data_IF_247604254886
#
_entry.id   IF_247604254886
#
_cell.length_a   1.000
_cell.length_b   1.000
_cell.length_c   1.000
_cell.angle_alpha   90.00
_cell.angle_beta   90.00
_cell.angle_gamma   90.00
#
_symmetry.space_group_name_H-M   'P 1'
#
loop_
_entity.id
_entity.type
_entity.pdbx_description
1 polymer ?
#
# COMPACT_ATOMS: atom_id res chain seq x y z
N UNK A 1 -4.18 33.17 -2.61
CA UNK A 1 -3.80 32.51 -1.64
C UNK A 1 -3.86 31.20 -1.71
N UNK A 2 -2.48 30.70 -1.48
CA UNK A 2 -2.68 29.13 -2.11
C UNK A 2 -3.04 28.45 -0.95
N UNK A 3 -3.97 27.66 -1.26
CA UNK A 3 -4.98 26.83 -0.09
C UNK A 3 -4.63 25.59 -1.07
N UNK A 4 -3.88 24.61 -0.07
CA UNK A 4 -3.39 23.50 -0.10
C UNK A 4 -4.43 22.10 0.49
N UNK A 5 -4.97 21.46 0.31
CA UNK A 5 -6.02 19.90 0.65
C UNK A 5 -4.91 18.85 0.95
N UNK A 6 -4.91 18.21 1.72
CA UNK A 6 -4.73 16.74 2.27
C UNK A 6 -5.74 15.78 2.54
N UNK A 7 -5.96 14.47 1.93
CA UNK A 7 -6.40 13.86 2.71
C UNK A 7 -5.37 12.16 2.79
N UNK A 8 -5.33 11.95 4.21
CA UNK A 8 -4.56 10.80 4.86
C UNK A 8 -5.42 9.54 5.94
N UNK A 9 -4.78 8.36 5.75
CA UNK A 9 -4.83 7.31 6.80
C UNK A 9 -4.09 7.38 8.34
N UNK A 10 -3.95 7.69 9.54
CA UNK A 10 -3.14 7.48 10.33
C UNK A 10 -1.79 7.08 10.00
N UNK A 11 -0.90 7.56 9.76
CA UNK A 11 0.26 7.23 9.71
C UNK A 11 2.04 8.12 9.57
N UNK A 12 3.23 7.60 9.47
CA UNK A 12 4.60 8.88 9.34
C UNK A 12 4.48 9.55 8.18
N UNK A 13 3.59 9.46 7.60
CA UNK A 13 3.51 10.45 6.19
C UNK A 13 2.49 11.69 6.75
N UNK A 14 1.67 11.05 7.83
CA UNK A 14 0.98 12.87 8.02
C UNK A 14 2.14 13.63 9.16
N UNK A 15 2.92 13.19 9.77
CA UNK A 15 4.48 14.17 10.08
C UNK A 15 4.96 14.79 8.94
N UNK A 16 5.43 13.91 7.88
CA UNK A 16 6.41 14.49 6.81
C UNK A 16 5.30 15.91 6.71
N UNK A 17 4.14 15.43 6.05
CA UNK A 17 2.97 16.35 5.81
C UNK A 17 2.50 17.23 6.81
N UNK A 18 2.74 17.17 7.91
CA UNK A 18 2.35 18.09 8.59
C UNK A 18 3.98 19.23 8.89
N UNK A 19 5.46 18.67 8.83
CA UNK A 19 6.61 19.36 8.27
C UNK A 19 6.05 20.18 6.95
N UNK A 20 5.83 19.76 5.93
CA UNK A 20 5.30 20.28 5.07
C UNK A 20 4.56 21.44 4.81
N UNK A 21 3.66 21.63 5.89
CA UNK A 21 2.72 22.06 6.02
C UNK A 21 3.21 23.69 6.35
N UNK A 22 3.70 23.47 7.96
CA UNK A 22 4.19 24.12 8.62
C UNK A 22 5.56 25.61 8.19
N UNK A 23 6.23 24.75 7.13
CA UNK A 23 7.39 25.60 5.77
C UNK A 23 6.33 26.10 5.14
N UNK A 24 4.99 25.74 4.13
CA UNK A 24 4.31 26.65 3.41
C UNK A 24 3.68 27.62 4.45
N UNK A 25 2.84 27.26 5.66
CA UNK A 25 2.40 28.48 6.53
C UNK A 25 3.23 29.58 6.84
N UNK A 26 5.10 29.34 6.82
CA UNK A 26 5.38 30.45 6.98
C UNK A 26 5.44 31.52 5.60
N UNK A 27 5.53 30.51 4.40
CA UNK A 27 4.98 31.51 2.70
C UNK A 27 3.77 31.73 3.17
N UNK A 28 3.03 32.10 4.12
CA UNK A 28 1.46 32.77 4.47
C UNK A 28 0.93 31.91 3.25
N UNK A 29 0.94 30.44 2.59
CA UNK A 29 0.02 29.54 2.46
C UNK A 29 -0.50 28.81 3.41
N UNK A 30 -2.22 28.56 3.22
CA UNK A 30 -2.58 27.96 3.98
C UNK A 30 -3.26 26.79 4.04
N UNK A 31 -2.89 25.64 4.35
CA UNK A 31 -2.71 24.75 4.54
C UNK A 31 -4.25 23.85 5.21
N UNK A 32 -4.77 22.76 5.05
CA UNK A 32 -5.97 21.75 5.85
C UNK A 32 -5.49 20.36 5.60
N UNK A 33 -5.29 19.73 6.74
CA UNK A 33 -5.38 18.08 6.82
C UNK A 33 -6.35 17.08 7.22
N UNK A 34 -7.54 16.67 6.38
CA UNK A 34 -8.14 15.88 6.50
C UNK A 34 -7.49 14.51 6.81
N UNK A 35 -7.98 13.62 7.91
CA UNK A 35 -7.55 11.77 7.88
C UNK A 35 -8.82 11.45 7.65
N UNK A 36 -8.94 10.63 6.50
CA UNK A 36 -9.85 9.47 6.42
C UNK A 36 -10.68 8.78 7.07
N UNK A 37 -9.84 8.06 8.36
CA UNK A 37 -10.62 7.54 9.18
C UNK A 37 -11.27 8.28 10.10
N UNK A 38 -11.36 9.77 10.40
CA UNK A 38 -11.71 10.50 11.34
C UNK A 38 -13.31 11.28 10.39
N UNK A 39 -13.04 11.17 9.25
CA UNK A 39 -14.47 11.53 8.53
C UNK A 39 -15.52 10.55 8.14
N UNK A 40 -16.88 10.66 8.22
CA UNK A 40 -18.03 9.87 7.44
C UNK A 40 -18.08 10.14 6.35
N UNK A 41 -17.36 9.43 5.41
CA UNK A 41 -18.12 9.43 3.78
C UNK A 41 -19.09 8.12 3.61
N UNK A 42 -20.18 8.74 2.66
CA UNK A 42 -20.97 7.20 2.44
C UNK A 42 -20.74 6.79 0.92
N UNK A 43 -20.77 5.30 0.36
CA UNK A 43 -20.92 5.58 -0.61
C UNK A 43 -21.19 6.58 -1.58
N UNK A 44 -20.53 6.93 -3.28
CA UNK A 44 -21.51 7.34 -3.56
C UNK A 44 -22.41 7.07 -4.46
N UNK A 45 -23.41 6.91 -4.71
CA UNK A 45 -24.88 6.67 -5.12
C UNK A 45 -24.86 6.99 -6.98
N UNK A 46 -23.81 7.84 -7.23
CA UNK A 46 -23.81 8.60 -8.68
C UNK A 46 -22.76 7.50 -9.65
N UNK A 47 -21.84 6.42 -8.44
CA UNK A 47 -21.13 5.77 -9.52
C UNK A 47 -21.81 4.30 -10.10
N UNK A 48 -23.24 4.25 -9.04
CA UNK A 48 -23.89 3.27 -9.49
C UNK A 48 -25.16 3.43 -10.51
N UNK A 49 -25.54 2.86 -11.36
CA UNK A 49 -27.30 3.06 -12.36
C UNK A 49 -26.77 3.75 -13.85
N UNK A 50 -28.11 4.35 -14.03
CA UNK A 50 -27.96 4.53 -15.43
C UNK A 50 -27.39 6.08 -15.41
N UNK A 51 -27.36 7.37 -14.51
CA UNK A 51 -26.92 8.40 -14.06
C UNK A 51 -25.21 8.43 -13.72
N UNK A 52 -24.60 7.06 -14.26
CA UNK A 52 -23.69 7.03 -13.75
C UNK A 52 -22.63 8.37 -14.47
N UNK A 53 -21.55 9.21 -13.29
CA UNK A 53 -20.73 10.15 -14.06
C UNK A 53 -21.25 11.51 -13.82
N UNK A 54 -23.19 11.42 -13.60
CA UNK A 54 -24.08 12.27 -13.40
C UNK A 54 -23.17 13.89 -12.94
N UNK A 55 -22.32 13.39 -11.77
CA UNK A 55 -21.94 14.82 -11.22
C UNK A 55 -20.67 15.50 -12.19
N UNK A 56 -19.68 14.70 -13.04
CA UNK A 56 -18.72 15.11 -13.77
C UNK A 56 -19.41 16.54 -14.32
N UNK A 57 -18.79 17.50 -14.15
CA UNK A 57 -19.44 18.72 -14.76
C UNK A 57 -20.03 19.51 -14.14
N UNK A 58 -20.67 19.43 -13.63
CA UNK A 58 -22.04 20.31 -12.81
C UNK A 58 -21.43 20.69 -11.78
N UNK A 59 -20.21 20.45 -10.80
CA UNK A 59 -19.47 20.92 -9.66
C UNK A 59 -20.51 20.72 -8.58
N UNK A 60 -21.28 19.73 -8.93
CA UNK A 60 -21.77 19.43 -7.35
C UNK A 60 -21.81 18.21 -6.62
N UNK A 61 -21.30 17.95 -5.52
CA UNK A 61 -21.97 16.45 -5.06
C UNK A 61 -23.29 16.45 -4.44
N UNK A 62 -24.33 15.69 -4.48
CA UNK A 62 -25.89 15.34 -4.31
C UNK A 62 -25.82 15.04 -2.91
N UNK A 63 -25.20 14.01 -2.24
CA UNK A 63 -24.70 13.62 -1.02
C UNK A 63 -24.28 14.88 0.08
N UNK A 64 -25.76 15.31 0.87
CA UNK A 64 -25.50 16.79 1.62
C UNK A 64 -25.47 15.53 2.77
N UNK A 65 -25.37 14.27 3.29
CA UNK A 65 -25.61 13.80 4.50
C UNK A 65 -24.44 13.02 4.83
N UNK A 66 -23.16 13.18 4.30
CA UNK A 66 -21.99 12.97 4.77
C UNK A 66 -20.62 14.09 4.60
N UNK A 67 -19.98 13.90 4.98
CA UNK A 67 -18.57 14.80 4.97
C UNK A 67 -17.84 15.16 4.07
N UNK A 68 -18.15 14.19 2.58
CA UNK A 68 -17.71 14.43 1.52
C UNK A 68 -18.20 15.46 0.60
N UNK A 69 -19.19 16.29 1.13
CA UNK A 69 -19.56 17.40 0.51
C UNK A 69 -18.33 18.35 0.63
N UNK A 70 -18.60 18.67 2.32
CA UNK A 70 -17.52 19.81 2.63
C UNK A 70 -16.05 19.76 2.30
N UNK A 71 -15.82 18.04 1.98
CA UNK A 71 -14.28 17.88 1.70
C UNK A 71 -14.50 18.43 0.44
N UNK A 72 -15.57 18.07 -1.18
CA UNK A 72 -15.29 18.48 -1.89
C UNK A 72 -15.00 19.92 -2.50
N UNK A 73 -15.66 20.66 -1.47
CA UNK A 73 -15.97 22.60 -1.81
C UNK A 73 -14.72 22.84 -1.64
N UNK A 74 -13.93 22.04 -0.28
CA UNK A 74 -12.20 22.30 0.21
C UNK A 74 -11.62 22.26 -0.89
N UNK A 75 -11.48 21.26 -1.82
CA UNK A 75 -10.91 20.45 -2.84
C UNK A 75 -11.13 21.41 -3.91
N UNK A 76 -12.11 22.44 -4.18
CA UNK A 76 -12.41 23.13 -5.05
C UNK A 76 -11.79 24.39 -4.80
N UNK A 77 -12.07 24.72 -3.66
CA UNK A 77 -11.31 26.13 -3.18
C UNK A 77 -10.00 26.00 -2.89
N UNK A 78 -9.14 24.82 -3.45
CA UNK A 78 -7.93 24.49 -2.86
C UNK A 78 -7.01 25.20 -4.21
N UNK A 79 -6.04 25.39 -4.35
CA UNK A 79 -5.38 25.44 -5.50
C UNK A 79 -4.50 24.72 -5.76
N UNK A 80 -4.25 23.47 -4.39
CA UNK A 80 -3.80 22.30 -4.70
C UNK A 80 -4.12 21.32 -3.54
N UNK A 81 -3.71 19.92 -4.14
CA UNK A 81 -4.01 19.01 -3.84
C UNK A 81 -2.80 17.94 -3.39
N UNK A 82 -2.81 17.42 -2.12
CA UNK A 82 -1.75 15.86 -1.85
C UNK A 82 -2.84 15.39 -1.16
N UNK A 83 -2.35 13.98 -2.18
CA UNK A 83 -2.65 12.80 -1.69
C UNK A 83 -2.10 11.81 -0.76
N UNK A 84 -2.06 11.40 0.09
CA UNK A 84 -1.40 10.64 1.07
C UNK A 84 -1.66 9.48 1.51
N UNK A 85 -2.05 8.44 0.64
CA UNK A 85 -1.94 7.44 1.03
C UNK A 85 -0.79 6.89 1.78
N UNK A 86 -1.30 5.85 3.22
CA UNK A 86 0.12 5.35 4.03
C UNK A 86 0.70 4.36 3.00
N UNK A 87 2.21 4.78 2.16
CA UNK A 87 3.00 4.52 1.90
C UNK A 87 4.24 4.41 2.05
N UNK A 88 5.39 3.83 2.26
CA UNK A 88 6.77 3.89 2.43
C UNK A 88 7.40 4.38 3.20
N UNK A 89 7.90 3.87 4.67
CA UNK A 89 8.89 4.71 5.34
C UNK A 89 9.86 2.85 5.72
N UNK A 90 9.50 1.90 4.60
CA UNK A 90 10.30 0.61 4.95
C UNK A 90 10.33 0.20 3.46
N UNK A 91 10.74 0.85 2.68
CA UNK A 91 10.29 0.98 0.93
C UNK A 91 10.77 -0.33 -0.03
N UNK A 92 11.02 -1.60 0.85
CA UNK A 92 11.11 -2.61 0.23
C UNK A 92 10.79 -3.98 1.21
N UNK A 93 10.52 -3.83 1.97
CA UNK A 93 10.17 -5.04 2.91
C UNK A 93 8.90 -4.80 3.02
N UNK A 94 7.99 -4.06 3.01
CA UNK A 94 6.03 -3.78 2.66
C UNK A 94 6.14 -4.94 1.18
N UNK A 95 6.57 -4.61 0.15
CA UNK A 95 6.02 -5.24 -1.07
C UNK A 95 6.55 -6.80 -0.89
N UNK A 96 7.75 -7.02 -0.08
CA UNK A 96 8.43 -8.21 0.12
C UNK A 96 7.28 -9.38 0.85
N UNK A 97 6.66 -8.74 1.69
CA UNK A 97 6.19 -9.40 2.83
C UNK A 97 4.44 -9.25 2.05
N UNK A 98 3.81 -8.37 1.47
CA UNK A 98 3.12 -8.50 1.19
C UNK A 98 2.66 -9.84 -0.43
N UNK A 99 4.12 -9.61 -0.99
CA UNK A 99 4.05 -11.17 -1.85
C UNK A 99 3.94 -11.87 -1.28
N UNK A 100 4.89 -12.61 -0.54
CA UNK A 100 4.83 -13.42 0.73
C UNK A 100 3.43 -13.51 1.07
N UNK A 101 2.34 -12.87 1.89
CA UNK A 101 1.18 -13.32 2.62
C UNK A 101 0.37 -13.49 1.17
N UNK A 102 0.13 -12.89 -0.20
CA UNK A 102 -0.44 -13.42 -0.58
C UNK A 102 -0.41 -14.92 -1.56
N UNK A 103 1.00 -15.54 -1.71
CA UNK A 103 0.58 -16.74 -1.66
C UNK A 103 0.79 -17.80 -0.32
N UNK A 104 0.33 -17.14 0.76
CA UNK A 104 0.18 -18.54 1.66
C UNK A 104 -1.19 -17.97 2.42
N UNK A 105 -1.29 -19.88 2.59
CA UNK A 105 -3.06 -19.45 3.04
C UNK A 105 -3.54 -18.78 4.32
N UNK A 106 -2.40 -18.65 5.28
CA UNK A 106 -2.38 -18.25 6.31
C UNK A 106 -1.50 -16.98 6.74
N UNK A 107 -1.58 -15.95 7.33
CA UNK A 107 -0.52 -15.38 8.13
C UNK A 107 0.93 -16.14 8.56
N UNK A 108 1.67 -15.77 8.61
CA UNK A 108 3.10 -16.25 9.55
C UNK A 108 3.06 -15.94 10.99
N UNK A 109 3.13 -17.02 11.77
CA UNK A 109 2.82 -16.97 12.84
C UNK A 109 4.45 -16.83 13.90
N UNK A 110 5.16 -17.66 13.04
CA UNK A 110 7.13 -17.85 13.29
C UNK A 110 7.39 -16.72 12.60
N UNK A 111 8.43 -15.87 13.32
CA UNK A 111 9.07 -15.00 12.37
C UNK A 111 10.51 -14.40 13.07
N UNK A 112 11.65 -15.53 12.47
CA UNK A 112 12.92 -14.89 12.25
C UNK A 112 13.73 -13.96 11.55
N UNK A 113 14.37 -13.47 12.25
CA UNK A 113 15.27 -11.97 11.40
C UNK A 113 16.37 -11.78 11.50
N UNK A 114 17.58 -11.18 10.45
CA UNK A 114 18.64 -10.72 11.15
C UNK A 114 18.66 -9.30 10.51
N UNK A 115 19.41 -8.35 10.78
CA UNK A 115 19.26 -7.03 10.08
C UNK A 115 20.71 -6.83 10.67
N UNK A 116 21.12 -6.06 9.50
CA UNK A 116 22.34 -4.98 9.56
C UNK A 116 22.08 -3.64 9.67
N UNK A 117 22.19 -2.68 10.40
CA UNK A 117 21.81 -1.29 10.45
C UNK A 117 23.05 -0.27 9.63
N UNK A 118 22.25 0.72 9.04
CA UNK A 118 23.36 1.70 8.31
C UNK A 118 23.60 2.47 9.56
N UNK A 119 24.70 3.21 9.25
CA UNK A 119 24.79 4.32 10.02
C UNK A 119 24.12 5.73 10.87
N UNK A 120 23.14 5.50 9.62
CA UNK A 120 21.77 6.38 9.81
C UNK A 120 20.97 5.74 11.08
N UNK A 121 21.05 4.28 11.64
CA UNK A 121 20.03 3.16 12.29
C UNK A 121 19.28 2.67 11.36
N UNK A 122 18.68 2.99 10.00
CA UNK A 122 17.29 2.32 9.39
C UNK A 122 18.02 1.18 9.12
N UNK A 123 17.41 0.16 8.83
CA UNK A 123 17.94 -1.59 8.47
C UNK A 123 18.79 -0.98 6.88
N UNK A 124 19.91 -1.14 6.78
CA UNK A 124 20.61 -1.48 5.30
C UNK A 124 20.63 -2.67 4.85
N UNK A 125 20.55 -3.99 5.51
CA UNK A 125 20.32 -5.47 4.85
C UNK A 125 19.57 -6.32 5.76
N UNK A 126 18.43 -6.61 5.21
CA UNK A 126 17.53 -7.81 6.70
C UNK A 126 17.24 -9.11 5.39
N UNK A 127 17.54 -10.74 6.29
CA UNK A 127 17.27 -11.50 6.15
C UNK A 127 15.81 -12.12 6.96
N UNK A 128 14.76 -12.60 6.45
CA UNK A 128 14.06 -12.88 7.45
C UNK A 128 13.05 -14.06 6.99
N UNK A 129 13.06 -15.23 7.76
CA UNK A 129 12.36 -16.31 8.11
C UNK A 129 11.15 -16.76 8.27
N UNK A 130 10.42 -16.56 7.23
CA UNK A 130 8.50 -16.65 8.01
C UNK A 130 7.99 -18.07 7.90
N UNK A 131 7.23 -18.35 8.30
CA UNK A 131 6.75 -19.44 8.31
C UNK A 131 5.49 -19.64 9.10
N UNK A 132 3.96 -20.03 8.43
CA UNK A 132 2.86 -20.38 8.91
C UNK A 132 2.37 -21.78 9.73
N UNK A 133 1.19 -21.89 10.58
CA UNK A 133 0.58 -22.95 11.44
C UNK A 133 0.57 -24.19 10.29
N UNK A 134 0.13 -23.94 8.65
CA UNK A 134 0.54 -25.00 8.03
C UNK A 134 1.68 -25.25 7.65
N UNK A 135 2.93 -24.90 7.80
CA UNK A 135 3.95 -25.14 7.64
C UNK A 135 4.45 -24.87 6.53
N UNK A 136 3.65 -23.82 5.84
CA UNK A 136 3.97 -23.09 4.43
C UNK A 136 5.51 -22.44 4.89
N UNK A 137 6.40 -21.97 4.12
CA UNK A 137 7.83 -21.07 4.56
C UNK A 137 7.97 -19.89 3.13
N UNK A 138 8.74 -19.18 3.95
CA UNK A 138 9.08 -18.01 2.75
C UNK A 138 10.41 -17.46 3.42
N UNK A 139 11.22 -16.95 2.47
CA UNK A 139 12.85 -16.16 2.86
C UNK A 139 12.86 -15.01 1.83
N UNK A 140 12.93 -13.97 2.68
CA UNK A 140 13.06 -12.66 2.27
C UNK A 140 14.52 -12.16 2.25
N UNK A 141 15.35 -11.50 1.87
CA UNK A 141 16.67 -11.49 1.03
C UNK A 141 15.92 -9.55 1.08
N UNK A 142 16.52 -8.71 1.45
CA UNK A 142 16.44 -6.90 1.14
C UNK A 142 17.47 -6.08 1.58
N UNK A 143 17.87 -5.32 0.87
CA UNK A 143 19.09 -4.68 0.93
C UNK A 143 18.82 -3.12 -0.20
N UNK A 144 19.38 -2.32 0.92
CA UNK A 144 19.31 -0.58 0.27
C UNK A 144 20.47 -0.75 -0.72
N UNK A 145 21.88 -0.84 -0.71
CA UNK A 145 22.46 -0.79 -1.32
C UNK A 145 23.18 -1.50 -2.73
N UNK A 146 23.01 -3.00 -2.40
CA UNK A 146 22.89 -4.01 -3.56
C UNK A 146 22.17 -4.11 -4.15
N UNK A 147 21.97 -3.90 -5.59
CA UNK A 147 21.02 -3.53 -6.65
C UNK A 147 20.19 -5.22 -6.62
N UNK A 148 19.56 -5.74 -5.87
CA UNK A 148 19.18 -6.71 -6.43
C UNK A 148 18.09 -7.06 -7.40
N UNK A 149 17.30 -7.89 -8.53
CA UNK A 149 16.49 -8.23 -8.81
C UNK A 149 15.06 -8.55 -7.80
N UNK A 150 13.99 -7.35 -8.31
CA UNK A 150 12.95 -8.07 -7.78
C UNK A 150 12.37 -8.62 -8.00
N UNK A 151 12.77 -10.21 -7.31
CA UNK A 151 12.08 -11.60 -7.70
C UNK A 151 11.16 -12.02 -6.81
N UNK A 152 10.36 -12.44 -7.08
CA UNK A 152 9.11 -13.58 -6.51
C UNK A 152 9.34 -14.80 -7.13
N UNK A 153 9.75 -16.18 -6.08
CA UNK A 153 9.48 -16.88 -6.71
C UNK A 153 8.52 -17.78 -5.94
N UNK A 154 7.43 -18.68 -6.14
CA UNK A 154 6.62 -19.17 -5.55
C UNK A 154 6.76 -21.25 -5.94
N UNK A 155 6.93 -21.85 -5.50
CA UNK A 155 7.65 -23.16 -5.27
C UNK A 155 5.91 -23.99 -5.12
N UNK A 156 5.69 -25.08 -5.87
CA UNK A 156 4.75 -26.01 -5.50
C UNK A 156 5.19 -27.44 -5.90
N UNK A 157 4.39 -28.35 -5.22
CA UNK A 157 4.84 -30.23 -5.41
C UNK A 157 4.71 -30.17 -6.85
N UNK A 158 4.26 -29.72 -8.04
CA UNK A 158 4.44 -29.81 -9.58
C UNK A 158 5.10 -28.75 -10.11
N UNK A 159 5.59 -27.70 -9.80
CA UNK A 159 6.44 -26.62 -10.64
C UNK A 159 6.66 -25.90 -9.57
N UNK A 160 7.12 -24.23 -10.40
CA UNK A 160 7.13 -23.11 -9.41
C UNK A 160 6.79 -21.89 -10.22
N UNK A 161 6.53 -20.65 -9.97
CA UNK A 161 6.55 -19.64 -10.75
C UNK A 161 7.68 -18.30 -10.71
N UNK A 162 7.94 -17.75 -11.35
CA UNK A 162 8.72 -16.78 -11.48
C UNK A 162 8.24 -15.66 -11.23
N UNK A 163 8.34 -14.68 -10.77
CA UNK A 163 7.84 -12.78 -11.00
C UNK A 163 8.40 -12.09 -10.99
N UNK A 164 9.00 -11.47 -12.10
CA UNK A 164 9.78 -10.11 -11.89
C UNK A 164 9.35 -9.16 -11.80
N UNK A 165 10.34 -7.93 -11.31
CA UNK A 165 9.69 -6.78 -10.84
C UNK A 165 8.40 -7.00 -9.93
N UNK A 166 8.09 -7.66 -9.42
CA UNK A 166 6.41 -8.38 -8.55
C UNK A 166 5.87 -7.21 -8.03
N UNK A 167 6.35 -5.54 -7.26
CA UNK A 167 5.85 -4.35 -7.32
C UNK A 167 4.56 -3.98 -8.25
N UNK A 168 5.19 -4.47 -9.29
CA UNK A 168 3.91 -3.67 -10.50
C UNK A 168 4.39 -4.54 -11.71
N UNK A 169 4.19 -6.18 -11.67
CA UNK A 169 4.97 -7.11 -12.76
C UNK A 169 3.26 -7.10 -13.60
N UNK A 170 4.07 -7.38 -14.64
CA UNK A 170 2.93 -7.72 -15.96
C UNK A 170 3.58 -8.95 -16.90
N UNK A 171 4.39 -9.45 -15.86
CA UNK A 171 4.83 -11.08 -16.42
C UNK A 171 5.23 -11.91 -15.34
N UNK A 172 4.37 -13.08 -15.62
CA UNK A 172 5.01 -14.77 -14.81
C UNK A 172 5.61 -15.75 -15.96
N UNK A 173 6.64 -16.28 -14.90
CA UNK A 173 6.68 -17.52 -15.44
C UNK A 173 6.27 -19.07 -14.44
N UNK A 174 5.59 -19.82 -15.57
CA UNK A 174 4.86 -21.38 -14.65
C UNK A 174 6.29 -22.12 -15.09
N UNK A 175 6.67 -22.65 -14.32
CA UNK A 175 7.83 -23.81 -14.69
C UNK A 175 7.06 -25.13 -14.37
N UNK A 176 6.59 -25.90 -15.19
CA UNK A 176 6.63 -27.52 -14.74
C UNK A 176 7.17 -28.49 -14.84
N UNK A 177 8.13 -29.18 -13.44
CA UNK A 177 8.87 -29.99 -13.06
C UNK A 177 8.61 -31.38 -13.67
N UNK A 178 7.33 -31.92 -14.51
CA UNK A 178 7.19 -33.01 -14.68
C UNK A 178 7.84 -33.39 -16.11
N UNK A 179 7.34 -32.40 -17.24
CA UNK A 179 8.34 -32.63 -18.30
C UNK A 179 9.19 -31.36 -18.24
N UNK A 180 9.47 -30.46 -17.86
CA UNK A 180 9.94 -29.25 -17.86
C UNK A 180 9.65 -28.26 -18.98
N UNK A 181 8.51 -28.24 -19.26
CA UNK A 181 7.41 -27.37 -20.34
C UNK A 181 7.39 -25.75 -19.43
N UNK A 182 7.67 -24.91 -20.21
CA UNK A 182 7.50 -23.25 -19.24
C UNK A 182 5.98 -22.61 -19.94
N UNK A 183 5.29 -22.18 -18.98
CA UNK A 183 4.56 -21.10 -19.66
C UNK A 183 4.42 -19.25 -19.15
N UNK A 184 4.74 -18.54 -20.08
CA UNK A 184 4.60 -17.30 -19.75
C UNK A 184 3.08 -16.97 -20.09
N UNK A 185 2.69 -16.06 -19.01
CA UNK A 185 1.92 -15.00 -18.42
C UNK A 185 2.07 -14.20 -18.64
N UNK A 186 1.62 -13.02 -19.87
CA UNK A 186 1.76 -11.34 -19.68
C UNK A 186 0.17 -10.82 -19.74
N UNK A 187 -0.04 -10.03 -18.81
CA UNK A 187 -1.23 -9.40 -18.73
C UNK A 187 -1.38 -7.79 -17.73
N UNK A 188 -1.98 -7.11 -18.20
CA UNK A 188 -2.04 -5.76 -17.55
C UNK A 188 -1.24 -5.16 -18.11
N UNK A 189 -0.78 -3.62 -17.73
CA UNK A 189 -0.01 -2.55 -18.03
C UNK A 189 0.86 -2.25 -16.78
N UNK A 190 2.23 -2.27 -16.42
CA UNK A 190 2.85 -1.31 -15.42
C UNK A 190 2.97 0.16 -14.84
N UNK A 191 2.18 0.65 -16.56
CA UNK A 191 1.82 2.07 -15.98
C UNK A 191 0.33 2.07 -15.81
N UNK A 192 0.22 1.46 -15.61
CA UNK A 192 -1.69 1.44 -15.22
C UNK A 192 -1.54 0.75 -14.03
N UNK A 193 -0.82 0.70 -12.86
CA UNK A 193 -0.37 -0.18 -11.68
C UNK A 193 -1.38 0.39 -10.75
N UNK A 194 -1.21 2.25 -10.61
CA UNK A 194 -2.18 2.68 -9.55
C UNK A 194 -3.82 2.46 -10.11
N UNK A 195 -3.70 2.89 -11.65
CA UNK A 195 -5.22 2.55 -11.81
C UNK A 195 -6.01 1.40 -11.60
N UNK A 196 -5.15 0.25 -11.35
CA UNK A 196 -5.78 -0.92 -10.84
C UNK A 196 -5.70 -0.54 -9.13
N UNK A 197 -4.84 -0.56 -8.48
CA UNK A 197 -5.28 -0.02 -6.73
C UNK A 197 -6.63 0.97 -6.82
N UNK A 198 -6.44 1.89 -7.38
CA UNK A 198 -7.48 2.47 -7.28
C UNK A 198 -9.04 2.10 -7.71
N UNK A 199 -8.76 1.02 -8.86
CA UNK A 199 -9.97 0.25 -9.14
C UNK A 199 -10.58 -0.62 -8.19
N UNK A 200 -9.49 -1.26 -7.19
CA UNK A 200 -9.80 -1.85 -6.49
C UNK A 200 -10.88 -1.51 -5.14
N UNK A 201 -10.49 -0.41 -4.95
CA UNK A 201 -10.60 0.81 -3.58
C UNK A 201 -11.84 1.15 -3.90
N UNK A 202 -12.44 1.40 -5.47
CA UNK A 202 -13.83 1.88 -5.65
C UNK A 202 -14.83 0.74 -5.50
N UNK A 203 -14.43 -0.53 -6.23
CA UNK A 203 -14.95 -2.05 -5.89
C UNK A 203 -15.53 -2.05 -4.21
N UNK A 204 -14.30 -2.18 -3.90
CA UNK A 204 -14.76 -2.53 -2.03
C UNK A 204 -15.32 -1.64 -1.42
N UNK A 205 -15.38 0.17 -1.78
CA UNK A 205 -16.40 0.85 -1.41
C UNK A 205 -17.54 0.80 -2.20
N UNK A 206 -17.76 0.48 -3.24
CA UNK A 206 -19.24 -0.07 -3.91
C UNK A 206 -20.00 -1.19 -3.49
N UNK A 207 -19.32 -2.33 -3.62
CA UNK A 207 -20.14 -3.68 -3.58
C UNK A 207 -19.57 -4.09 -1.52
N UNK A 208 -18.96 -3.03 -0.74
CA UNK A 208 -18.85 -3.54 0.67
C UNK A 208 -17.90 -5.26 0.80
N UNK A 209 -17.11 -5.44 -0.34
CA UNK A 209 -16.79 -6.77 -0.23
C UNK A 209 -14.61 -6.58 -0.15
N UNK A 210 -14.65 -7.12 0.49
CA UNK A 210 -12.74 -7.14 0.65
C UNK A 210 -11.86 -7.14 -0.36
N UNK A 211 -12.14 -6.39 -1.55
CA UNK A 211 -11.44 -6.43 -2.79
C UNK A 211 -10.03 -5.85 -2.79
N UNK A 212 -10.01 -4.79 -1.39
CA UNK A 212 -8.24 -4.26 -1.44
C UNK A 212 -7.79 -4.95 -0.05
N UNK A 213 -8.27 -6.30 -0.30
CA UNK A 213 -8.29 -7.13 0.83
C UNK A 213 -7.00 -6.24 2.46
N UNK A 214 -8.13 -5.72 3.30
CA UNK A 214 -7.69 -5.04 4.48
C UNK A 214 -7.29 -5.68 5.56
N UNK A 215 -7.69 -6.98 5.64
CA UNK A 215 -6.90 -8.18 6.31
C UNK A 215 -5.53 -8.28 5.87
N UNK A 216 -4.97 -8.06 4.78
CA UNK A 216 -3.72 -8.46 4.33
C UNK A 216 -3.08 -7.46 4.76
N UNK A 217 -3.70 -6.13 4.45
CA UNK A 217 -2.65 -4.91 5.11
C UNK A 217 -2.41 -4.95 6.58
N UNK A 218 -3.43 -5.22 7.59
CA UNK A 218 -3.18 -5.79 8.86
C UNK A 218 -2.51 -6.80 9.35
N UNK A 219 -2.08 -7.86 8.60
CA UNK A 219 -1.55 -9.01 8.32
C UNK A 219 -0.06 -8.72 8.73
N UNK A 220 -0.05 -7.80 6.87
CA UNK A 220 1.34 -7.41 6.71
C UNK A 220 2.25 -5.98 7.56
N UNK A 221 1.55 -5.30 8.29
CA UNK A 221 2.00 -4.10 9.45
C UNK A 221 1.85 -5.33 10.69
N UNK A 222 1.24 -6.05 10.97
CA UNK A 222 1.77 -6.67 12.47
C UNK A 222 3.22 -7.34 12.16
N UNK A 223 3.13 -8.03 10.71
CA UNK A 223 4.37 -8.85 10.62
C UNK A 223 5.76 -7.88 10.95
N UNK A 224 5.28 -6.66 10.11
CA UNK A 224 6.26 -5.64 9.88
C UNK A 224 6.91 -4.80 11.65
N UNK A 225 5.37 -4.73 12.42
CA UNK A 225 5.86 -4.67 13.74
C UNK A 225 6.77 -5.76 14.55
N UNK A 226 6.69 -6.76 14.49
CA UNK A 226 7.05 -8.09 15.31
C UNK A 226 8.62 -7.55 14.89
N UNK A 227 8.92 -7.81 13.42
CA UNK A 227 10.39 -7.34 13.24
C UNK A 227 10.75 -6.55 13.58
N UNK A 228 10.63 -5.43 13.33
CA UNK A 228 10.90 -4.01 13.75
C UNK A 228 11.22 -3.79 15.86
N UNK A 229 10.56 -4.50 16.50
CA UNK A 229 10.66 -4.85 17.43
C UNK A 229 11.65 -5.97 17.86
N UNK A 230 11.91 -7.02 17.19
CA UNK A 230 13.10 -7.88 17.15
C UNK A 230 14.44 -7.32 16.97
N UNK A 231 14.30 -6.48 15.90
CA UNK A 231 15.69 -5.81 15.70
C UNK A 231 15.57 -4.06 17.13
N UNK A 232 14.87 -4.25 18.24
CA UNK A 232 14.72 -2.98 19.06
C UNK A 232 15.01 -1.52 18.72
N UNK A 233 14.00 -1.48 16.69
CA UNK A 233 14.20 -0.06 16.11
C UNK A 233 12.29 -0.04 16.48
N UNK A 234 12.56 0.94 17.34
CA UNK A 234 11.16 1.83 17.70
C UNK A 234 11.17 3.54 17.09
N UNK A 235 9.81 3.76 16.93
CA UNK A 235 9.47 5.19 16.49
C UNK A 235 9.47 6.16 17.47
N UNK A 236 10.07 7.28 17.79
CA UNK A 236 9.41 7.93 18.43
C UNK A 236 8.25 8.36 19.23
N UNK A 237 7.26 7.89 18.70
CA UNK A 237 5.75 7.83 19.18
C UNK A 237 5.64 6.86 20.04
N UNK A 238 6.39 4.92 19.73
CA UNK A 238 6.19 4.47 20.36
C UNK A 238 6.87 4.34 21.69
N UNK A 239 7.62 5.38 22.09
CA UNK A 239 8.21 5.34 23.24
C UNK A 239 7.80 6.36 24.81
#
# INVERSE_FOLDING_TARGET
MLFFFCLINKSLLAIIIRTIFEELEKEVISTELIQLPDVHIKPCRITQGKDRLACIGKDNCVFKDDDFYEIFEKIKEADGLILGSPVYGVDIGVYALSFVRWFMSEKPDQILSQVRLAPSKVDEQAGILLMNSKQEMATIALTLHAKQPKRGMIAYDKGYIEIYEYPRACKAVITYTEDNHQEMIECGDTKDALYYEITDMEQTILTNENVMHLDFTYDVMDMMSQIRESWGLKYPEEM
#
